data_IF_454772521917
#
_entry.id   IF_454772521917
#
_cell.length_a   1.000
_cell.length_b   1.000
_cell.length_c   1.000
_cell.angle_alpha   90.00
_cell.angle_beta   90.00
_cell.angle_gamma   90.00
#
_symmetry.space_group_name_H-M   'P 1'
#
loop_
_entity.id
_entity.type
_entity.pdbx_description
1 polymer ?
#
# COMPACT_ATOMS: atom_id res chain seq x y z
N UNK A 1 -27.01 2.98 -35.08
CA UNK A 1 -25.70 3.78 -34.76
C UNK A 1 -25.92 3.56 -33.49
N UNK A 2 -25.50 3.77 -32.64
CA UNK A 2 -25.91 3.15 -30.84
C UNK A 2 -25.29 4.20 -30.58
N UNK A 3 -24.03 4.96 -30.70
CA UNK A 3 -23.78 6.33 -30.22
C UNK A 3 -24.52 7.14 -30.66
N UNK A 4 -25.28 7.54 -31.52
CA UNK A 4 -26.33 9.05 -31.52
C UNK A 4 -27.23 8.77 -30.38
N UNK A 5 -27.85 7.39 -30.09
CA UNK A 5 -29.04 7.26 -29.51
C UNK A 5 -28.53 7.49 -27.72
N UNK A 6 -27.11 7.10 -27.76
CA UNK A 6 -26.59 7.47 -26.31
C UNK A 6 -25.86 9.07 -25.97
N UNK A 7 -26.03 9.72 -27.23
CA UNK A 7 -25.99 11.06 -27.42
C UNK A 7 -27.08 11.93 -26.89
N UNK A 8 -28.59 11.13 -27.24
CA UNK A 8 -29.70 11.91 -27.16
C UNK A 8 -30.11 12.08 -25.52
N UNK A 9 -29.94 11.36 -24.93
CA UNK A 9 -30.85 11.10 -23.72
C UNK A 9 -29.36 11.60 -22.06
N UNK A 10 -30.10 12.95 -22.03
CA UNK A 10 -29.51 13.79 -20.58
C UNK A 10 -28.66 13.14 -19.77
N UNK A 11 -29.86 11.86 -19.15
CA UNK A 11 -29.48 11.39 -17.73
C UNK A 11 -28.70 10.26 -18.38
N UNK A 12 -28.62 9.13 -19.13
CA UNK A 12 -27.72 8.35 -19.95
C UNK A 12 -26.65 8.79 -20.56
N UNK A 13 -26.55 9.99 -20.80
CA UNK A 13 -25.05 10.77 -20.94
C UNK A 13 -24.23 10.67 -19.90
N UNK A 14 -24.95 11.45 -18.79
CA UNK A 14 -24.30 11.19 -17.43
C UNK A 14 -23.79 10.21 -16.39
N UNK A 15 -24.69 9.41 -16.77
CA UNK A 15 -24.44 7.95 -15.95
C UNK A 15 -23.33 7.21 -16.84
N UNK A 16 -23.42 7.27 -18.33
CA UNK A 16 -21.85 6.84 -19.19
C UNK A 16 -20.63 7.85 -19.48
N UNK A 17 -20.75 8.72 -18.75
CA UNK A 17 -19.87 9.74 -19.53
C UNK A 17 -18.49 9.33 -18.18
N UNK A 18 -18.39 8.80 -17.40
CA UNK A 18 -17.18 8.21 -17.13
C UNK A 18 -16.62 6.88 -17.34
N UNK A 19 -17.39 6.03 -17.63
CA UNK A 19 -17.17 5.06 -18.74
C UNK A 19 -16.36 5.72 -19.98
N UNK A 20 -17.19 7.06 -20.89
CA UNK A 20 -16.49 7.45 -21.73
C UNK A 20 -14.82 8.09 -21.33
N UNK A 21 -14.96 8.92 -20.64
CA UNK A 21 -13.58 9.63 -20.33
C UNK A 21 -12.48 8.36 -19.87
N UNK A 22 -13.13 6.78 -19.10
CA UNK A 22 -11.68 6.05 -19.35
C UNK A 22 -11.51 5.75 -20.43
N UNK A 23 -12.03 5.17 -21.05
CA UNK A 23 -11.79 4.83 -22.38
C UNK A 23 -11.08 5.55 -23.31
N UNK A 24 -11.58 7.06 -22.99
CA UNK A 24 -10.36 7.95 -24.02
C UNK A 24 -9.14 8.24 -23.02
N UNK A 25 -9.09 8.19 -21.68
CA UNK A 25 -7.50 7.75 -21.43
C UNK A 25 -7.06 6.74 -22.05
N UNK A 26 -7.32 5.82 -22.27
CA UNK A 26 -6.88 4.34 -23.11
C UNK A 26 -5.99 4.92 -23.71
N UNK A 27 -7.18 5.60 -24.80
CA UNK A 27 -6.80 5.89 -26.04
C UNK A 27 -5.38 7.06 -26.18
N UNK A 28 -5.52 7.67 -25.42
CA UNK A 28 -4.34 8.83 -25.20
C UNK A 28 -3.28 8.08 -24.85
N UNK A 29 -3.28 7.19 -23.96
CA UNK A 29 -2.16 6.51 -23.71
C UNK A 29 -1.31 5.75 -24.64
N UNK A 30 -2.30 4.54 -25.19
CA UNK A 30 -1.85 4.00 -25.81
C UNK A 30 -2.03 3.91 -27.94
N UNK A 31 -2.68 5.07 -27.88
CA UNK A 31 -3.10 5.48 -29.39
C UNK A 31 -2.03 6.57 -29.64
N UNK A 32 -2.35 7.77 -28.80
CA UNK A 32 -1.79 8.68 -29.27
C UNK A 32 -0.01 9.39 -28.24
N UNK A 33 -0.16 8.66 -27.31
CA UNK A 33 1.05 8.47 -26.60
C UNK A 33 1.68 10.12 -25.91
N UNK A 34 -0.23 10.27 -25.27
CA UNK A 34 -0.48 11.58 -24.58
C UNK A 34 -0.91 11.04 -23.37
N UNK A 35 -0.02 11.17 -22.12
CA UNK A 35 -0.02 10.88 -21.35
C UNK A 35 -0.93 12.14 -20.10
N UNK A 36 -0.59 13.08 -20.95
CA UNK A 36 -0.95 14.39 -19.94
C UNK A 36 -2.40 14.53 -20.46
N UNK A 37 -3.05 14.15 -21.66
CA UNK A 37 -4.10 13.72 -22.07
C UNK A 37 -5.43 13.02 -21.03
N UNK A 38 -4.37 11.84 -20.73
CA UNK A 38 -5.08 10.71 -20.11
C UNK A 38 -5.17 11.27 -18.86
N UNK A 39 -4.48 12.08 -18.17
CA UNK A 39 -4.51 12.51 -16.48
C UNK A 39 -5.17 13.62 -16.32
N UNK A 40 -5.67 13.94 -17.84
CA UNK A 40 -6.76 15.12 -17.64
C UNK A 40 -8.10 14.74 -17.75
N UNK A 41 -8.28 13.54 -18.40
CA UNK A 41 -9.71 12.67 -18.94
C UNK A 41 -9.93 11.95 -17.25
N UNK A 42 -8.64 11.28 -16.56
CA UNK A 42 -8.77 10.95 -15.48
C UNK A 42 -9.23 11.44 -14.08
N UNK A 43 -8.58 12.84 -14.38
CA UNK A 43 -8.95 14.06 -13.48
C UNK A 43 -10.09 14.69 -13.49
N UNK A 44 -11.05 14.78 -15.00
CA UNK A 44 -12.50 14.90 -15.06
C UNK A 44 -13.24 13.89 -14.04
N UNK A 45 -12.82 12.41 -14.37
CA UNK A 45 -14.02 11.40 -13.46
C UNK A 45 -14.06 12.45 -12.39
N UNK A 46 -12.66 12.27 -11.63
CA UNK A 46 -12.82 12.58 -10.20
C UNK A 46 -13.43 13.90 -9.75
N UNK A 47 -12.95 14.99 -10.66
CA UNK A 47 -13.72 15.85 -10.11
C UNK A 47 -15.25 16.27 -10.22
N UNK A 48 -15.63 15.43 -11.17
CA UNK A 48 -17.47 15.52 -11.67
C UNK A 48 -18.34 14.35 -11.32
N UNK A 49 -17.55 13.41 -10.47
CA UNK A 49 -18.23 11.88 -10.06
C UNK A 49 -17.50 12.18 -8.85
N UNK A 50 -17.48 12.59 -7.45
CA UNK A 50 -17.00 12.60 -6.26
C UNK A 50 -17.79 11.25 -5.74
N UNK A 51 -16.75 10.55 -4.93
CA UNK A 51 -17.80 9.65 -3.62
C UNK A 51 -18.66 8.27 -4.91
N UNK A 52 -18.02 8.20 -6.00
CA UNK A 52 -18.32 7.30 -7.08
C UNK A 52 -17.50 6.06 -7.15
N UNK A 53 -17.41 5.09 -7.87
CA UNK A 53 -16.32 4.09 -8.03
C UNK A 53 -15.75 4.34 -9.31
N UNK A 54 -16.17 5.19 -9.94
CA UNK A 54 -15.11 5.73 -11.41
C UNK A 54 -14.84 6.81 -10.83
N UNK A 55 -14.47 7.71 -9.64
CA UNK A 55 -13.79 8.35 -9.17
C UNK A 55 -12.59 7.74 -8.01
N UNK A 56 -12.90 6.56 -7.58
CA UNK A 56 -11.95 5.46 -7.02
C UNK A 56 -10.90 4.63 -8.00
N UNK A 57 -11.33 4.77 -9.02
CA UNK A 57 -10.76 3.77 -10.44
C UNK A 57 -10.06 4.63 -11.05
N UNK A 58 -10.66 5.72 -10.97
CA UNK A 58 -9.75 7.45 -11.61
C UNK A 58 -8.53 7.56 -11.04
N UNK A 59 -8.50 7.61 -9.81
CA UNK A 59 -7.51 8.01 -8.71
C UNK A 59 -6.50 6.87 -8.40
N UNK A 60 -7.31 5.07 -8.68
CA UNK A 60 -5.82 4.46 -8.87
C UNK A 60 -4.94 4.26 -9.73
N UNK A 61 -5.63 4.83 -11.12
CA UNK A 61 -4.73 4.98 -12.08
C UNK A 61 -4.18 6.14 -12.14
N UNK A 62 -4.34 7.12 -11.79
CA UNK A 62 -3.24 8.76 -11.36
C UNK A 62 -2.22 8.13 -10.50
N UNK A 63 -2.57 7.44 -9.64
CA UNK A 63 -1.48 7.16 -8.94
C UNK A 63 -0.47 5.83 -9.31
N UNK A 64 -1.37 4.90 -9.98
CA UNK A 64 -0.27 4.24 -10.51
C UNK A 64 0.88 4.73 -11.83
N UNK A 65 0.11 5.80 -12.69
CA UNK A 65 0.51 6.32 -13.45
C UNK A 65 1.63 7.55 -12.70
N UNK A 66 1.80 8.30 -12.09
CA UNK A 66 2.45 9.14 -10.99
C UNK A 66 3.61 8.21 -9.79
N UNK A 67 3.57 6.92 -9.90
CA UNK A 67 4.37 6.12 -9.30
C UNK A 67 5.26 5.59 -10.66
N UNK A 68 4.46 5.46 -11.77
CA UNK A 68 5.55 4.80 -13.49
C UNK A 68 6.75 5.98 -12.93
N UNK A 69 6.18 7.58 -13.34
CA UNK A 69 6.82 8.76 -13.61
C UNK A 69 7.97 8.58 -12.30
N UNK A 70 7.59 8.87 -11.29
CA UNK A 70 8.91 8.61 -10.07
C UNK A 70 9.80 7.33 -10.56
N UNK A 71 9.84 6.43 -11.01
CA UNK A 71 10.27 5.08 -11.02
C UNK A 71 10.83 5.55 -12.56
N UNK A 72 10.76 6.02 -13.17
CA UNK A 72 11.23 6.28 -14.43
C UNK A 72 12.41 7.41 -14.16
N UNK A 73 11.85 8.13 -13.08
CA UNK A 73 12.97 8.99 -13.21
C UNK A 73 14.44 8.80 -12.29
N UNK A 74 13.74 8.02 -11.17
CA UNK A 74 15.00 7.34 -10.41
C UNK A 74 15.61 6.74 -11.40
N UNK A 75 15.53 5.84 -12.04
CA UNK A 75 16.34 5.34 -13.36
C UNK A 75 16.89 5.82 -14.02
N UNK A 76 16.49 7.13 -13.93
CA UNK A 76 17.77 8.24 -14.80
C UNK A 76 18.49 9.00 -14.27
N UNK A 77 18.40 9.28 -12.64
CA UNK A 77 19.30 9.88 -12.00
C UNK A 77 20.35 8.43 -11.40
N UNK A 78 20.03 7.76 -11.33
CA UNK A 78 20.75 6.14 -11.10
C UNK A 78 21.61 6.05 -12.16
N UNK A 79 21.00 6.08 -13.61
CA UNK A 79 21.81 5.78 -14.81
C UNK A 79 23.23 6.99 -15.01
N UNK A 80 22.67 8.09 -14.82
CA UNK A 80 23.54 9.43 -14.37
C UNK A 80 24.58 9.69 -13.34
N UNK A 81 24.08 8.82 -12.23
CA UNK A 81 25.04 8.99 -11.49
C UNK A 81 25.84 7.34 -11.64
N UNK A 82 25.59 6.31 -12.23
CA UNK A 82 26.71 5.35 -12.62
C UNK A 82 27.90 6.42 -13.53
N UNK A 83 26.83 6.93 -14.24
CA UNK A 83 28.21 7.34 -15.54
C UNK A 83 29.23 7.96 -15.15
N UNK A 84 28.80 8.88 -13.69
CA UNK A 84 29.73 9.56 -12.89
C UNK A 84 30.98 9.13 -12.77
N UNK A 85 30.16 7.80 -11.32
CA UNK A 85 31.06 6.95 -10.92
C UNK A 85 32.44 6.04 -11.93
N UNK A 86 31.48 5.78 -13.28
CA UNK A 86 32.36 5.66 -14.16
C UNK A 86 33.77 6.35 -14.36
N UNK A 87 33.01 7.50 -14.69
CA UNK A 87 34.07 8.21 -15.17
C UNK A 87 35.60 8.79 -13.67
N UNK A 88 34.92 9.27 -12.72
CA UNK A 88 35.72 9.32 -11.67
C UNK A 88 36.85 7.91 -10.80
N UNK A 89 36.09 6.58 -11.28
CA UNK A 89 37.01 5.71 -11.43
C UNK A 89 37.99 5.28 -12.50
N UNK A 90 37.77 5.90 -13.86
CA UNK A 90 38.85 5.57 -15.34
C UNK A 90 39.63 6.92 -14.57
N UNK A 91 39.41 7.71 -14.18
CA UNK A 91 40.73 8.75 -13.39
C UNK A 91 41.52 8.20 -12.29
N UNK A 92 41.21 7.25 -11.63
CA UNK A 92 41.63 6.69 -10.07
C UNK A 92 42.15 5.10 -10.55
N UNK A 93 42.36 4.52 -11.61
CA UNK A 93 43.04 3.26 -12.20
C UNK A 93 44.51 2.92 -11.24
N UNK A 94 44.42 2.52 -10.51
CA UNK A 94 45.84 1.69 -9.68
C UNK A 94 45.14 0.37 -9.00
N UNK A 95 43.70 0.02 -8.91
CA UNK A 95 43.17 -0.99 -8.21
C UNK A 95 43.84 -2.75 -8.75
N UNK A 96 44.34 -2.93 -8.15
CA UNK A 96 44.62 -4.73 -8.65
C UNK A 96 44.38 -5.40 -7.33
N UNK A 97 42.61 -6.26 -6.87
CA UNK A 97 42.77 -6.70 -6.38
C UNK A 97 41.23 -7.66 -6.72
N UNK A 98 40.92 -8.59 -6.32
CA UNK A 98 39.51 -9.00 -6.03
C UNK A 98 38.36 -8.42 -5.53
N UNK A 99 37.25 -7.75 -6.20
CA UNK A 99 35.82 -7.18 -6.01
C UNK A 99 35.61 -7.68 -4.67
N UNK A 100 35.67 -7.19 -3.60
CA UNK A 100 34.24 -7.21 -2.91
C UNK A 100 33.28 -6.79 -3.03
N UNK A 101 31.88 -7.61 -3.00
CA UNK A 101 30.74 -6.94 -3.58
C UNK A 101 30.19 -6.25 -2.14
N UNK A 102 29.68 -4.71 -1.79
CA UNK A 102 29.27 -4.33 -1.14
C UNK A 102 28.08 -5.23 -0.54
N UNK A 103 27.73 -5.13 1.03
CA UNK A 103 26.73 -5.60 1.27
C UNK A 103 26.11 -4.39 1.96
N UNK A 104 25.13 -3.88 1.98
CA UNK A 104 23.99 -2.52 2.09
C UNK A 104 24.40 -2.43 3.83
N UNK A 105 24.91 -1.31 4.62
CA UNK A 105 24.62 -1.53 5.53
C UNK A 105 23.58 -1.53 6.41
N UNK A 106 23.73 -1.65 7.73
CA UNK A 106 22.37 -1.50 8.16
C UNK A 106 21.98 0.61 8.20
N UNK A 107 22.84 1.41 8.07
CA UNK A 107 22.69 2.88 8.34
C UNK A 107 22.08 2.95 6.34
N UNK A 108 22.19 1.93 5.33
CA UNK A 108 21.66 2.65 4.13
C UNK A 108 20.46 1.75 4.15
N UNK A 109 20.08 0.41 4.76
CA UNK A 109 18.97 0.28 4.92
C UNK A 109 17.54 0.56 5.75
N UNK A 110 18.38 1.61 6.78
CA UNK A 110 17.54 2.77 7.27
C UNK A 110 17.09 3.99 6.78
N UNK A 111 17.68 4.22 6.19
CA UNK A 111 17.82 5.17 5.36
C UNK A 111 16.69 4.84 4.34
N UNK A 112 16.97 3.88 3.13
CA UNK A 112 16.10 3.35 2.12
C UNK A 112 14.53 3.14 2.88
N UNK A 113 14.51 2.96 4.12
CA UNK A 113 13.01 2.50 4.23
C UNK A 113 12.37 4.12 5.18
N UNK A 114 12.98 5.28 5.54
CA UNK A 114 12.94 6.27 6.15
C UNK A 114 12.79 7.22 4.49
N UNK A 115 13.34 7.28 3.38
CA UNK A 115 13.26 7.47 1.62
C UNK A 115 11.77 7.17 1.22
N UNK A 116 11.57 5.86 1.20
CA UNK A 116 10.45 5.09 0.90
C UNK A 116 9.26 5.26 1.33
N UNK A 117 9.17 5.79 2.86
CA UNK A 117 7.99 6.30 4.04
C UNK A 117 7.91 7.51 3.59
N UNK A 118 9.04 8.62 3.24
CA UNK A 118 8.36 9.71 3.13
C UNK A 118 7.51 9.71 1.40
N UNK A 119 8.54 9.31 0.92
CA UNK A 119 7.61 9.16 -0.80
C UNK A 119 5.96 8.50 -0.71
N UNK A 120 6.11 7.76 0.38
CA UNK A 120 4.67 6.93 0.13
C UNK A 120 3.38 7.67 0.82
N UNK A 121 4.10 8.69 2.40
CA UNK A 121 2.89 9.96 2.21
C UNK A 121 2.57 10.65 1.18
N UNK A 122 3.81 11.30 0.60
CA UNK A 122 3.56 12.08 -0.85
C UNK A 122 2.72 11.45 -1.61
N UNK A 123 2.57 10.51 -2.13
CA UNK A 123 1.53 9.67 -2.83
C UNK A 123 0.68 9.51 -2.57
N UNK A 124 0.33 9.34 -0.94
CA UNK A 124 -1.78 9.48 -0.17
C UNK A 124 -1.73 10.85 -0.51
N UNK A 125 -1.02 12.16 0.04
CA UNK A 125 -1.39 13.40 -0.61
C UNK A 125 -2.00 13.70 -1.66
N UNK A 126 -1.18 13.24 -2.51
CA UNK A 126 -1.64 13.30 -3.69
C UNK A 126 -3.04 12.72 -4.06
N UNK A 127 -2.98 11.83 -3.99
CA UNK A 127 -4.01 10.97 -4.25
C UNK A 127 -4.33 10.12 -3.40
N UNK A 128 -5.54 10.53 -2.37
CA UNK A 128 -5.86 10.55 -1.35
C UNK A 128 -7.01 9.08 -1.01
N UNK A 129 -7.29 9.09 -2.38
CA UNK A 129 -8.16 7.93 -2.26
C UNK A 129 -7.85 6.28 -2.90
N UNK A 130 -6.50 6.33 -3.91
CA UNK A 130 -5.54 5.37 -3.96
C UNK A 130 -5.40 4.38 -2.97
N UNK A 131 -5.87 3.25 -3.33
CA UNK A 131 -6.02 1.95 -2.30
C UNK A 131 -4.94 1.56 -2.31
N UNK A 132 -3.92 0.91 -3.02
CA UNK A 132 -2.75 0.91 -3.32
C UNK A 132 -1.45 1.62 -2.15
N UNK A 133 -1.76 3.08 -2.86
CA UNK A 133 -1.29 4.17 -1.53
C UNK A 133 -1.13 4.02 -0.37
N UNK A 134 -2.80 3.55 0.16
CA UNK A 134 -2.99 3.70 1.67
C UNK A 134 -2.75 2.04 2.43
N UNK A 135 -2.76 0.82 1.53
CA UNK A 135 -2.31 -0.11 1.95
C UNK A 135 -0.37 -0.33 2.07
N UNK A 136 -0.01 0.19 0.75
CA UNK A 136 1.34 0.25 1.40
C UNK A 136 1.75 1.26 2.58
N UNK A 137 1.25 2.55 2.82
CA UNK A 137 1.50 3.68 3.39
C UNK A 137 1.26 2.17 5.04
N UNK A 138 -0.11 1.89 5.16
CA UNK A 138 -0.32 1.15 5.89
C UNK A 138 0.37 -0.10 6.43
N UNK A 139 1.00 -0.51 5.38
CA UNK A 139 2.39 -1.48 6.00
C UNK A 139 3.62 -0.86 6.34
N UNK A 140 3.40 0.39 6.07
CA UNK A 140 4.89 1.58 6.52
C UNK A 140 5.44 1.62 7.68
N UNK A 141 3.96 1.73 8.38
CA UNK A 141 3.17 2.26 9.27
C UNK A 141 3.59 1.28 10.55
N UNK A 142 3.15 -0.19 10.21
CA UNK A 142 3.54 -1.17 11.00
C UNK A 142 4.95 -1.88 10.73
N UNK A 143 5.62 -1.64 9.68
CA UNK A 143 6.82 -2.45 9.83
C UNK A 143 7.81 -1.29 10.25
N UNK A 144 8.16 0.36 9.62
CA UNK A 144 9.02 0.78 10.11
C UNK A 144 8.34 1.26 11.08
N UNK A 145 7.46 2.45 10.87
CA UNK A 145 7.05 3.37 12.26
C UNK A 145 6.66 3.27 13.41
N UNK A 146 6.26 1.65 13.50
CA UNK A 146 6.04 0.71 14.84
C UNK A 146 4.40 1.54 15.56
N UNK A 147 3.73 2.04 13.84
CA UNK A 147 2.74 2.47 14.16
C UNK A 147 1.48 2.35 13.98
N UNK A 148 1.04 1.22 14.69
CA UNK A 148 -0.07 0.41 14.86
C UNK A 148 -1.24 1.01 14.76
N UNK A 149 -1.54 1.88 15.83
CA UNK A 149 -2.89 3.19 15.38
C UNK A 149 -2.62 4.27 13.50
N UNK A 150 -1.73 4.56 13.20
CA UNK A 150 -2.02 5.32 11.99
C UNK A 150 -2.32 3.86 10.70
N UNK A 151 -1.58 2.70 10.36
CA UNK A 151 -2.04 1.80 9.95
C UNK A 151 -2.78 1.43 9.94
N UNK A 152 -4.04 1.51 11.23
CA UNK A 152 -5.76 0.85 11.31
C UNK A 152 -6.50 2.26 10.82
N UNK A 153 -6.43 3.32 10.71
CA UNK A 153 -6.71 4.63 10.56
C UNK A 153 -6.88 4.68 8.97
N UNK A 154 -5.50 4.45 8.00
CA UNK A 154 -5.73 4.31 6.78
C UNK A 154 -6.71 2.93 6.11
N UNK A 155 -6.73 1.55 6.87
CA UNK A 155 -7.95 0.70 6.67
C UNK A 155 -9.22 1.20 6.41
N UNK A 156 -9.65 2.13 7.34
CA UNK A 156 -10.98 2.64 8.50
C UNK A 156 -11.00 3.53 7.23
N UNK A 157 -10.24 4.19 6.37
CA UNK A 157 -10.50 5.54 5.30
C UNK A 157 -10.92 4.37 4.33
N UNK A 158 -10.14 3.10 4.11
CA UNK A 158 -10.81 2.17 2.66
C UNK A 158 -12.17 1.84 3.17
N UNK A 159 -12.68 1.27 4.09
CA UNK A 159 -13.79 1.00 4.52
C UNK A 159 -14.56 2.08 4.58
N UNK A 160 -14.25 3.64 4.51
CA UNK A 160 -15.07 4.28 4.48
C UNK A 160 -15.52 4.87 3.36
N UNK A 161 -14.93 4.43 1.81
CA UNK A 161 -15.20 4.54 0.60
C UNK A 161 -15.98 4.07 -0.29
N UNK A 162 -16.44 4.94 -0.85
CA UNK A 162 -17.88 4.17 -1.93
C UNK A 162 -17.62 3.46 -2.98
N UNK A 163 -17.57 2.70 -3.20
CA UNK A 163 -17.58 1.21 -4.01
C UNK A 163 -16.51 -0.22 -3.58
N UNK A 164 -16.13 0.28 -2.34
CA UNK A 164 -15.37 -1.02 -2.10
C UNK A 164 -16.14 -2.34 -1.54
N UNK A 165 -15.99 -2.97 -2.41
CA UNK A 165 -16.47 -4.95 -3.09
C UNK A 165 -16.76 -5.04 -1.34
N UNK A 166 -17.25 -6.32 -1.42
CA UNK A 166 -17.65 -7.03 0.56
C UNK A 166 -16.31 -7.43 0.77
N UNK A 167 -15.83 -8.12 -0.45
CA UNK A 167 -14.28 -8.75 -0.28
C UNK A 167 -13.36 -8.11 -0.58
N UNK A 168 -13.26 -6.55 -0.28
CA UNK A 168 -11.91 -5.66 -0.07
C UNK A 168 -12.31 -5.61 1.12
N UNK A 169 -13.61 -5.01 1.71
CA UNK A 169 -13.83 -4.69 3.20
C UNK A 169 -13.56 -5.71 3.81
N UNK A 170 -14.30 -6.91 3.88
CA UNK A 170 -13.55 -8.04 4.67
C UNK A 170 -11.81 -8.33 4.47
N UNK A 171 -11.10 -8.38 3.33
CA UNK A 171 -9.65 -8.12 3.01
C UNK A 171 -9.07 -7.12 4.06
N UNK A 172 -9.55 -6.18 4.30
CA UNK A 172 -8.89 -4.65 5.02
C UNK A 172 -9.11 -4.94 7.05
N UNK A 173 -10.71 -5.48 6.97
CA UNK A 173 -11.04 -6.17 8.09
C UNK A 173 -10.03 -7.00 8.92
N UNK A 174 -9.78 -7.71 8.34
CA UNK A 174 -8.51 -8.86 8.60
C UNK A 174 -7.30 -8.30 8.80
N UNK A 175 -6.76 -7.43 7.62
CA UNK A 175 -5.58 -6.78 7.99
C UNK A 175 -5.63 -6.22 9.62
N UNK A 176 -6.55 -4.93 9.82
CA UNK A 176 -6.90 -4.41 11.27
C UNK A 176 -6.58 -5.70 12.43
N UNK A 177 -7.67 -6.70 11.77
CA UNK A 177 -7.49 -7.34 13.13
C UNK A 177 -5.72 -8.63 13.51
N UNK A 178 -5.11 -8.51 12.37
CA UNK A 178 -3.86 -8.89 12.58
C UNK A 178 -3.25 -8.06 13.05
N UNK A 179 -3.02 -7.14 12.63
CA UNK A 179 -2.60 -5.77 13.49
C UNK A 179 -2.42 -5.76 14.57
N UNK A 180 -4.09 -5.31 14.91
CA UNK A 180 -4.18 -5.71 16.60
C UNK A 180 -3.88 -6.33 17.55
N UNK A 181 -3.42 -7.60 16.86
CA UNK A 181 -3.07 -8.78 17.24
C UNK A 181 -1.37 -9.02 18.02
N UNK A 182 -1.03 -8.25 16.48
CA UNK A 182 0.63 -8.43 16.22
C UNK A 182 0.95 -7.15 17.77
N UNK A 183 0.13 -6.00 17.29
CA UNK A 183 0.61 -4.79 18.21
C UNK A 183 -0.09 -4.36 19.59
N UNK A 184 -0.11 -5.99 20.00
CA UNK A 184 -0.20 -5.95 21.77
C UNK A 184 -2.07 -5.49 21.81
N UNK A 185 -2.76 -5.39 21.20
CA UNK A 185 -3.85 -5.17 21.03
C UNK A 185 -5.18 -6.01 21.74
N UNK A 186 -6.08 -5.95 22.58
CA UNK A 186 -6.90 -6.60 23.82
C UNK A 186 -7.22 -7.48 22.55
N UNK A 187 -7.77 -8.74 23.30
CA UNK A 187 -9.00 -9.63 22.64
C UNK A 187 -10.35 -9.10 22.53
N UNK A 188 -10.52 -8.21 22.93
CA UNK A 188 -12.46 -7.07 22.44
C UNK A 188 -12.22 -6.50 20.87
N UNK A 189 -10.76 -5.85 21.24
CA UNK A 189 -10.78 -4.95 19.88
C UNK A 189 -10.90 -6.22 18.53
N UNK A 190 -9.94 -7.12 18.42
CA UNK A 190 -9.72 -8.04 17.91
C UNK A 190 -10.76 -8.77 17.49
N UNK A 191 -11.86 -9.10 18.05
CA UNK A 191 -13.18 -9.42 18.61
C UNK A 191 -14.18 -8.66 17.82
N UNK A 192 -14.36 -7.34 18.17
CA UNK A 192 -14.70 -6.41 17.62
C UNK A 192 -14.80 -6.65 15.59
N UNK A 193 -13.59 -6.41 15.63
CA UNK A 193 -13.30 -6.31 13.85
C UNK A 193 -13.42 -7.55 13.64
N UNK A 194 -13.32 -8.46 13.90
CA UNK A 194 -13.80 -9.77 13.30
C UNK A 194 -15.13 -9.97 12.87
N UNK A 195 -16.42 -9.76 14.28
CA UNK A 195 -17.22 -9.18 14.09
C UNK A 195 -17.78 -8.27 12.94
N UNK A 196 -17.24 -7.25 12.57
CA UNK A 196 -17.38 -6.40 11.46
C UNK A 196 -17.52 -7.52 10.20
N UNK A 197 -16.70 -8.30 10.17
CA UNK A 197 -16.36 -9.04 8.92
C UNK A 197 -17.77 -9.78 9.27
N UNK A 198 -18.11 -10.57 10.00
CA UNK A 198 -19.56 -11.17 10.16
C UNK A 198 -20.81 -10.89 9.55
N UNK A 199 -21.04 -9.58 10.25
CA UNK A 199 -22.06 -8.29 9.88
C UNK A 199 -21.97 -8.03 8.09
N UNK A 200 -20.78 -8.04 7.61
CA UNK A 200 -21.01 -7.80 6.21
C UNK A 200 -21.49 -8.73 5.25
N UNK A 201 -21.35 -10.23 5.54
CA UNK A 201 -22.12 -10.97 5.13
C UNK A 201 -22.12 -12.53 6.01
N UNK A 202 -23.25 -12.79 6.27
CA UNK A 202 -23.34 -13.58 7.83
C UNK A 202 -23.35 -15.22 7.15
N UNK A 203 -23.32 -15.33 5.65
CA UNK A 203 -23.47 -16.55 5.43
C UNK A 203 -22.71 -16.66 4.20
N UNK A 204 -21.75 -15.79 4.66
CA UNK A 204 -20.45 -15.85 3.58
C UNK A 204 -19.72 -16.81 4.31
N UNK A 205 -18.14 -17.01 3.05
CA UNK A 205 -16.94 -17.61 3.48
C UNK A 205 -15.91 -16.52 4.37
N UNK A 206 -16.36 -15.18 4.34
CA UNK A 206 -15.84 -14.56 5.17
C UNK A 206 -15.95 -14.83 6.66
N UNK A 207 -17.47 -14.45 7.07
CA UNK A 207 -18.11 -14.69 8.36
C UNK A 207 -17.99 -15.91 8.64
N UNK A 208 -18.05 -17.05 7.64
CA UNK A 208 -17.27 -18.80 8.69
C UNK A 208 -15.85 -18.76 8.73
N UNK A 209 -15.19 -17.72 8.24
CA UNK A 209 -13.68 -17.67 8.73
C UNK A 209 -13.42 -16.75 9.86
N UNK A 210 -14.28 -15.87 10.35
CA UNK A 210 -14.05 -14.82 11.24
C UNK A 210 -14.58 -15.45 12.30
N UNK A 211 -15.66 -16.19 12.36
CA UNK A 211 -16.01 -17.04 13.40
C UNK A 211 -14.99 -18.14 13.89
N UNK A 212 -14.70 -18.63 13.37
CA UNK A 212 -13.60 -19.42 13.39
C UNK A 212 -11.99 -19.32 14.20
N UNK A 213 -11.75 -17.80 13.80
CA UNK A 213 -11.04 -16.50 14.32
C UNK A 213 -11.30 -16.50 15.56
N UNK A 214 -12.53 -15.90 15.99
CA UNK A 214 -12.90 -15.19 16.97
C UNK A 214 -13.12 -16.79 17.99
N UNK A 215 -13.07 -17.85 17.86
CA UNK A 215 -13.26 -19.14 18.71
C UNK A 215 -11.44 -19.23 18.85
N UNK A 216 -10.51 -19.21 18.77
CA UNK A 216 -9.20 -19.65 18.43
C UNK A 216 -8.48 -18.11 18.87
N UNK A 217 -8.81 -16.71 19.02
CA UNK A 217 -8.31 -15.20 18.96
C UNK A 217 -7.51 -15.11 20.58
N UNK A 218 -7.77 -16.24 21.70
CA UNK A 218 -7.05 -16.24 23.10
C UNK A 218 -5.73 -16.93 22.56
N UNK A 219 -5.76 -17.77 21.70
CA UNK A 219 -4.31 -18.33 21.28
C UNK A 219 -3.06 -17.54 20.22
N UNK A 220 -3.95 -17.03 19.09
CA UNK A 220 -3.03 -15.47 18.52
C UNK A 220 -2.36 -15.03 19.40
N UNK A 221 -3.30 -14.24 20.23
CA UNK A 221 -3.07 -13.00 21.09
C UNK A 221 -1.39 -13.72 22.11
N UNK A 222 -2.07 -14.98 22.59
CA UNK A 222 -0.68 -15.53 23.40
C UNK A 222 0.68 -15.93 22.51
N UNK A 223 0.32 -16.06 21.08
CA UNK A 223 1.22 -16.83 20.30
C UNK A 223 2.20 -15.12 20.19
N UNK A 224 1.38 -14.21 19.63
CA UNK A 224 2.06 -12.86 18.92
C UNK A 224 3.18 -12.26 20.69
N UNK A 225 2.28 -12.79 21.83
CA UNK A 225 3.18 -11.57 22.98
C UNK A 225 4.43 -12.45 23.10
N UNK A 226 4.25 -13.80 22.72
CA UNK A 226 5.37 -14.38 22.89
C UNK A 226 6.31 -14.37 22.06
N UNK A 227 5.97 -13.92 21.37
CA UNK A 227 6.72 -13.28 19.57
C UNK A 227 7.66 -12.34 20.36
N UNK A 228 7.03 -10.97 20.83
CA UNK A 228 7.41 -10.02 20.99
C UNK A 228 7.55 -9.65 22.41
N UNK A 229 8.32 -10.97 23.07
CA UNK A 229 8.72 -10.76 24.82
C UNK A 229 10.53 -11.18 24.11
N UNK A 230 11.01 -9.77 25.25
CA UNK A 230 12.53 -9.98 24.86
C UNK A 230 12.86 -11.29 25.26
N UNK A 231 13.67 -12.01 24.61
CA UNK A 231 14.63 -13.42 24.74
C UNK A 231 15.17 -12.79 26.40
N UNK A 232 14.54 -12.99 27.49
CA UNK A 232 15.76 -13.67 28.37
C UNK A 232 16.63 -14.32 28.28
N UNK A 233 18.02 -14.02 27.59
CA UNK A 233 18.91 -14.71 27.79
C UNK A 233 19.25 -14.94 29.55
N UNK A 234 19.36 -15.93 30.48
CA UNK A 234 19.66 -15.35 31.39
C UNK A 234 21.27 -16.32 31.21
N UNK A 235 22.43 -15.32 31.43
CA UNK A 235 23.82 -15.69 30.99
C UNK A 235 24.18 -16.63 32.83
N UNK A 236 23.83 -17.87 32.56
CA UNK A 236 24.47 -18.38 33.36
C UNK A 236 25.86 -18.50 33.54
N UNK A 237 25.97 -17.47 34.57
CA UNK A 237 27.48 -17.67 35.15
C UNK A 237 27.82 -18.79 35.32
N UNK A 238 28.39 -19.55 34.69
CA UNK A 238 29.06 -20.94 34.96
C UNK A 238 30.21 -20.56 35.94
N UNK A 239 29.95 -20.76 37.36
CA UNK A 239 31.12 -20.79 38.62
C UNK A 239 32.49 -21.88 37.66
N UNK A 240 33.26 -21.65 36.67
CA UNK A 240 34.40 -22.55 36.76
C UNK A 240 34.95 -22.27 37.81
N UNK A 241 35.22 -23.10 38.92
CA UNK A 241 35.58 -22.71 40.19
C UNK A 241 37.53 -23.07 39.78
N UNK A 242 37.99 -21.67 39.82
CA UNK A 242 39.55 -21.36 40.24
C UNK A 242 39.90 -22.18 41.70
N UNK A 243 40.20 -23.52 41.48
CA UNK A 243 41.09 -24.08 42.77
C UNK A 243 41.79 -24.87 42.18
#
# INVERSE_FOLDING_TARGET
GTLDEILNNEERLRYNLPIVYNKLADWQMNLFDDPEGARQSLEFIRKNYPESKAAQLASQRLASMDSFDEASSEASDIDETYQQLAAESAEKDQLKGPLDIPTASEEDTLLINETAFAQCINRVEEHPDSITNREELAALYVSHANEPVLAIQQYEYLLGMPGATEKQQVAWLNKVADIQVKSGGTHEEARATLQRVIDINPEGAGATRAQSRIMHLSIEIRAANKKNAPLKLERHEEDLGLM
#
